data_IF_512294648013
#
_entry.id   IF_512294648013
#
_cell.length_a   1.000
_cell.length_b   1.000
_cell.length_c   1.000
_cell.angle_alpha   90.00
_cell.angle_beta   90.00
_cell.angle_gamma   90.00
#
_symmetry.space_group_name_H-M   'P 1'
#
loop_
_entity.id
_entity.type
_entity.pdbx_description
1 polymer ?
#
# COMPACT_ATOMS: atom_id res chain seq x y z
N UNK A 1 0.93 -15.52 -19.81
CA UNK A 1 0.50 -14.52 -19.11
C UNK A 1 0.14 -14.78 -17.19
N UNK A 2 1.55 -14.58 -16.39
CA UNK A 2 1.19 -14.57 -15.22
C UNK A 2 0.10 -13.85 -14.48
N UNK A 3 -1.20 -14.75 -14.14
CA UNK A 3 -2.23 -13.84 -13.05
C UNK A 3 -1.57 -14.19 -11.56
N UNK A 4 -2.02 -13.52 -11.00
CA UNK A 4 -1.03 -12.90 -9.78
C UNK A 4 -2.65 -12.82 -8.84
N UNK A 5 -2.74 -13.47 -8.06
CA UNK A 5 -4.43 -13.08 -7.17
C UNK A 5 -3.88 -12.71 -6.03
N UNK A 6 -3.88 -11.17 -5.63
CA UNK A 6 -3.23 -10.39 -4.32
C UNK A 6 -4.39 -10.04 -3.67
N UNK A 7 -4.20 -10.12 -2.21
CA UNK A 7 -4.81 -9.15 -1.21
C UNK A 7 -3.83 -9.09 -0.04
N UNK A 8 -4.31 -8.03 0.66
CA UNK A 8 -3.74 -6.94 2.06
C UNK A 8 -5.09 -7.04 3.36
N UNK A 9 -4.35 -7.51 4.08
CA UNK A 9 -5.54 -7.44 5.32
C UNK A 9 -4.04 -7.03 6.58
N UNK A 10 -4.68 -5.94 7.22
CA UNK A 10 -4.21 -5.35 8.48
C UNK A 10 -4.70 -5.55 9.62
N UNK A 11 -4.17 -5.34 11.33
CA UNK A 11 -4.59 -5.72 12.16
C UNK A 11 -4.15 -4.47 13.25
N UNK A 12 -4.42 -3.89 13.70
CA UNK A 12 -3.65 -3.14 14.76
C UNK A 12 -2.81 -3.19 16.10
N UNK A 13 -3.27 -5.05 16.46
CA UNK A 13 -3.49 -5.85 17.50
C UNK A 13 -3.94 -5.51 18.68
N UNK A 14 -3.71 -6.01 19.70
CA UNK A 14 -4.03 -5.91 20.89
C UNK A 14 -4.30 -4.89 22.19
N UNK A 15 -2.72 -3.72 21.56
CA UNK A 15 -2.17 -3.22 22.58
C UNK A 15 -2.05 -1.71 21.74
N UNK A 16 -2.26 -1.50 20.55
CA UNK A 16 -2.53 0.03 20.07
C UNK A 16 -4.38 0.48 19.85
N UNK A 17 -4.31 1.44 20.01
CA UNK A 17 -5.75 2.02 19.86
C UNK A 17 -5.89 1.86 18.24
N UNK A 18 -4.75 2.40 17.40
CA UNK A 18 -4.94 3.15 15.75
C UNK A 18 -3.75 1.65 15.10
N UNK A 19 -4.17 1.52 13.93
CA UNK A 19 -3.85 0.92 12.80
C UNK A 19 -2.59 1.44 12.76
N UNK A 20 -1.41 1.92 12.66
CA UNK A 20 -0.23 2.54 12.02
C UNK A 20 0.21 2.19 10.70
N UNK A 21 -0.37 0.48 9.91
CA UNK A 21 0.05 0.45 9.18
C UNK A 21 -1.20 0.59 7.63
N UNK A 22 -0.30 0.82 6.61
CA UNK A 22 -1.50 0.86 5.45
C UNK A 22 -0.96 0.16 4.58
N UNK A 23 -1.69 -0.94 3.70
CA UNK A 23 -1.13 -1.43 2.45
C UNK A 23 -2.28 -1.04 1.12
N UNK A 24 -1.88 -0.55 -0.43
CA UNK A 24 -2.21 -0.49 -1.16
C UNK A 24 -1.82 -1.43 -2.21
N UNK A 25 -2.42 -1.50 -3.82
CA UNK A 25 -1.84 -2.29 -4.72
C UNK A 25 -2.39 -2.04 -6.48
N UNK A 26 -1.88 -1.87 -7.17
CA UNK A 26 -2.16 -1.34 -8.75
C UNK A 26 -1.77 -2.14 -9.41
N UNK A 27 -2.77 -3.16 -10.31
CA UNK A 27 -2.66 -4.42 -11.47
C UNK A 27 -2.73 -3.51 -12.41
N UNK A 28 -1.99 -3.39 -13.64
CA UNK A 28 -2.33 -2.91 -14.98
C UNK A 28 -3.11 -3.94 -15.86
N UNK A 29 -4.22 -3.19 -16.52
CA UNK A 29 -4.98 -4.14 -17.10
C UNK A 29 -4.06 -4.00 -18.62
N UNK A 30 -3.70 -3.36 -18.83
CA UNK A 30 -2.83 -3.04 -20.54
C UNK A 30 -1.66 -4.11 -19.87
N UNK A 31 -1.71 -4.65 -21.28
CA UNK A 31 -0.28 -5.38 -21.02
C UNK A 31 1.08 -4.59 -21.67
N UNK A 32 0.81 -3.58 -22.09
CA UNK A 32 2.12 -2.35 -22.41
C UNK A 32 1.91 -1.94 -20.91
N UNK A 33 0.94 -1.06 -20.18
CA UNK A 33 1.47 -0.93 -19.03
C UNK A 33 2.60 -1.65 -18.07
N UNK A 34 1.89 -3.41 -18.15
CA UNK A 34 2.55 -3.97 -16.89
C UNK A 34 3.95 -4.41 -17.62
N UNK A 35 4.08 -4.42 -18.68
CA UNK A 35 5.42 -4.60 -19.65
C UNK A 35 6.24 -3.49 -18.85
N UNK A 36 5.68 -2.41 -19.06
CA UNK A 36 6.76 -0.93 -18.75
C UNK A 36 6.81 -0.71 -17.06
N UNK A 37 6.17 -1.25 -16.45
CA UNK A 37 5.81 -0.59 -14.90
C UNK A 37 5.84 -1.68 -14.20
N UNK A 38 5.13 -3.10 -14.24
CA UNK A 38 4.82 -3.97 -13.45
C UNK A 38 3.66 -4.52 -13.35
N UNK A 39 3.70 -4.41 -11.78
CA UNK A 39 2.69 -4.12 -10.58
C UNK A 39 3.20 -3.97 -9.70
N UNK A 40 2.25 -3.49 -8.86
CA UNK A 40 2.70 -2.18 -7.64
C UNK A 40 1.90 -2.93 -6.27
N UNK A 41 2.46 -3.43 -5.27
CA UNK A 41 2.00 -3.86 -4.06
C UNK A 41 2.87 -3.10 -2.83
N UNK A 42 2.45 -2.49 -2.23
CA UNK A 42 2.74 -1.55 -0.97
C UNK A 42 2.57 -2.08 0.18
N UNK A 43 3.48 -2.17 1.70
CA UNK A 43 2.84 -2.02 2.52
C UNK A 43 3.79 -0.90 3.20
N UNK A 44 2.94 -0.20 4.12
CA UNK A 44 4.22 1.05 5.03
C UNK A 44 3.55 0.99 6.12
N UNK A 45 4.52 0.91 6.99
CA UNK A 45 4.63 0.97 8.38
C UNK A 45 4.51 2.36 9.15
N UNK A 46 4.02 2.86 9.52
CA UNK A 46 3.75 4.36 10.18
C UNK A 46 4.29 4.50 11.37
N UNK A 47 5.67 5.56 11.56
CA UNK A 47 6.17 5.73 12.57
C UNK A 47 5.67 6.85 13.79
N UNK A 48 4.36 6.17 14.48
CA UNK A 48 3.81 7.92 14.86
C UNK A 48 3.31 7.49 16.34
N UNK A 49 4.29 8.26 17.45
CA UNK A 49 3.77 8.45 18.73
C UNK A 49 3.03 9.76 18.01
N UNK A 50 1.19 9.24 18.79
CA UNK A 50 0.17 10.21 18.63
C UNK A 50 -0.10 10.29 16.90
N UNK A 51 -1.08 9.53 16.32
CA UNK A 51 -1.68 9.57 15.22
C UNK A 51 -1.06 9.91 13.85
N UNK A 52 0.20 10.60 14.18
CA UNK A 52 0.89 11.22 12.53
C UNK A 52 1.25 9.74 11.63
N UNK A 53 1.34 8.25 12.51
CA UNK A 53 1.64 7.45 12.01
C UNK A 53 1.29 6.80 10.77
N UNK A 54 -0.62 6.98 11.11
CA UNK A 54 -1.22 6.86 10.13
C UNK A 54 -1.49 7.14 9.26
N UNK A 55 -1.72 8.55 9.32
CA UNK A 55 -1.36 9.88 8.07
C UNK A 55 -0.59 9.40 7.18
N UNK A 56 0.51 9.16 7.80
CA UNK A 56 2.37 9.09 7.23
C UNK A 56 1.94 8.14 6.24
N UNK A 57 1.74 6.54 6.81
CA UNK A 57 1.65 5.67 6.18
C UNK A 57 0.79 5.44 4.76
N UNK A 58 -0.52 5.87 5.27
CA UNK A 58 -1.61 6.13 4.28
C UNK A 58 -1.14 7.07 2.95
N UNK A 59 -0.54 8.26 3.70
CA UNK A 59 -0.27 9.19 2.34
C UNK A 59 0.71 8.62 1.37
N UNK A 60 2.14 7.87 2.19
CA UNK A 60 2.98 6.98 1.29
C UNK A 60 2.49 6.16 0.34
N UNK A 61 1.26 5.29 0.75
CA UNK A 61 0.73 4.67 -0.58
C UNK A 61 0.00 5.28 -1.46
N UNK A 62 -0.63 6.45 -0.65
CA UNK A 62 -1.81 7.05 -1.80
C UNK A 62 -0.55 7.85 -3.19
N UNK A 63 0.40 8.30 -2.61
CA UNK A 63 1.26 8.60 -3.26
C UNK A 63 2.38 8.39 -4.32
N UNK A 64 2.90 6.85 -3.80
CA UNK A 64 3.50 5.93 -4.55
C UNK A 64 2.21 5.02 -5.52
N UNK A 65 0.57 5.12 -5.49
CA UNK A 65 -0.06 5.19 -6.38
C UNK A 65 0.10 5.82 -7.49
N UNK A 66 0.23 7.35 -7.08
CA UNK A 66 0.02 8.19 -7.87
C UNK A 66 1.10 9.16 -9.15
N UNK A 67 2.17 8.41 -8.11
CA UNK A 67 3.16 9.35 -8.37
C UNK A 67 4.18 8.20 -9.50
N UNK A 68 3.99 6.88 -9.74
CA UNK A 68 4.77 5.30 -9.93
C UNK A 68 3.50 5.02 -11.08
N UNK A 69 1.98 5.30 -10.82
CA UNK A 69 1.44 5.19 -11.96
C UNK A 69 0.40 6.28 -12.36
#
# INVERSE_FOLDING_TARGET
MTTIDSFHLSDPGQKRANNEDAAGAFEPKSARQLKQSGRLYIVADGLGGHQMGEQASAQIVETLLKVYY
#
